data_IF_704662178979
#
_entry.id   IF_704662178979
#
_cell.length_a   1.000
_cell.length_b   1.000
_cell.length_c   1.000
_cell.angle_alpha   90.00
_cell.angle_beta   90.00
_cell.angle_gamma   90.00
#
_symmetry.space_group_name_H-M   'P 1'
#
loop_
_entity.id
_entity.type
_entity.pdbx_description
1 polymer ?
#
# COMPACT_ATOMS: atom_id res chain seq x y z
N UNK A 1 -3.51 -22.70 0.81
CA UNK A 1 -3.28 -21.00 0.17
C UNK A 1 -2.99 -20.89 -0.83
N UNK A 2 -4.17 -19.80 -1.55
CA UNK A 2 -4.64 -19.43 -2.33
C UNK A 2 -3.39 -18.03 -3.20
N UNK A 3 -2.85 -18.16 -4.14
CA UNK A 3 -1.66 -16.78 -4.74
C UNK A 3 -2.36 -16.50 -5.89
N UNK A 4 -1.99 -15.17 -6.13
CA UNK A 4 -2.31 -14.37 -7.80
C UNK A 4 -1.03 -13.95 -7.65
N UNK A 5 -0.51 -14.09 -9.27
CA UNK A 5 0.41 -13.04 -9.73
C UNK A 5 -0.58 -12.26 -10.51
N UNK A 6 -0.01 -10.92 -10.70
CA UNK A 6 -0.09 -9.92 -11.28
C UNK A 6 0.43 -8.82 -11.51
N UNK A 7 1.37 -8.45 -12.85
CA UNK A 7 1.56 -7.30 -13.46
C UNK A 7 1.28 -6.32 -12.39
N UNK A 8 2.53 -5.08 -12.06
CA UNK A 8 1.87 -4.17 -11.86
C UNK A 8 1.11 -2.74 -12.83
N UNK A 9 1.99 -3.03 -14.31
CA UNK A 9 1.19 -2.01 -15.22
C UNK A 9 -0.19 -2.91 -15.38
N UNK A 10 -0.60 -3.62 -15.03
CA UNK A 10 -1.99 -4.61 -15.04
C UNK A 10 -3.27 -3.37 -13.95
N UNK A 11 -2.68 -2.73 -13.38
CA UNK A 11 -3.91 -1.91 -12.36
C UNK A 11 -3.69 -0.45 -13.10
N UNK A 12 -5.00 -0.06 -12.57
CA UNK A 12 -5.43 1.11 -12.95
C UNK A 12 -4.46 2.39 -12.10
N UNK A 13 -4.02 3.20 -12.80
CA UNK A 13 -3.05 4.42 -11.75
C UNK A 13 -3.84 4.88 -10.85
N UNK A 14 -5.34 5.05 -11.74
CA UNK A 14 -6.42 6.26 -10.74
C UNK A 14 -6.86 5.37 -9.28
N UNK A 15 -6.57 4.09 -9.57
CA UNK A 15 -7.48 3.07 -8.17
C UNK A 15 -6.33 2.60 -7.49
N UNK A 16 -4.79 3.07 -8.06
CA UNK A 16 -3.76 2.25 -7.11
C UNK A 16 -2.70 2.94 -6.63
N UNK A 17 -2.73 2.83 -5.34
CA UNK A 17 -1.82 3.60 -4.39
C UNK A 17 -0.09 2.59 -4.22
N UNK A 18 0.95 3.55 -3.90
CA UNK A 18 1.73 3.26 -3.13
C UNK A 18 2.23 3.95 -1.80
N UNK A 19 2.54 3.15 -0.77
CA UNK A 19 3.65 3.65 0.13
C UNK A 19 5.01 3.30 0.00
N UNK A 20 5.74 4.08 0.78
CA UNK A 20 7.33 3.39 0.41
C UNK A 20 7.21 3.71 2.44
N UNK A 21 7.83 2.77 2.90
CA UNK A 21 8.06 1.34 2.34
C UNK A 21 6.63 0.94 2.69
N UNK A 22 6.21 1.23 4.10
CA UNK A 22 5.01 0.48 4.44
C UNK A 22 3.92 1.99 5.04
N UNK A 23 2.40 1.57 4.68
CA UNK A 23 1.99 2.66 5.06
C UNK A 23 1.73 2.53 6.67
N UNK A 24 2.38 1.86 7.30
CA UNK A 24 2.18 1.76 9.00
C UNK A 24 3.77 1.62 9.15
N UNK A 25 4.27 2.78 9.99
CA UNK A 25 5.95 2.90 10.51
C UNK A 25 5.34 2.59 11.55
N UNK A 26 5.36 1.20 11.49
CA UNK A 26 5.11 0.03 13.20
C UNK A 26 6.12 1.02 14.68
N UNK A 27 7.18 1.72 13.82
CA UNK A 27 8.24 2.66 14.99
C UNK A 27 8.12 3.64 15.06
N UNK A 28 6.97 4.55 14.23
CA UNK A 28 6.40 6.02 13.70
C UNK A 28 6.52 6.34 15.58
N UNK A 29 6.28 6.03 16.52
CA UNK A 29 5.76 5.98 18.00
C UNK A 29 7.45 5.46 18.80
N UNK A 30 8.22 5.00 17.95
CA UNK A 30 9.72 4.68 18.58
C UNK A 30 10.50 5.79 19.33
N UNK A 31 10.10 6.89 19.16
CA UNK A 31 10.33 7.81 20.27
C UNK A 31 10.38 8.13 21.17
N UNK A 32 9.04 7.87 21.06
CA UNK A 32 8.15 7.66 22.95
C UNK A 32 8.42 6.18 23.63
N UNK A 33 9.45 5.74 22.73
CA UNK A 33 9.96 4.41 23.66
C UNK A 33 11.01 3.87 23.17
N UNK A 34 11.80 5.24 23.54
CA UNK A 34 13.62 5.55 23.25
C UNK A 34 14.21 4.43 21.91
N UNK A 35 13.04 4.48 21.03
CA UNK A 35 13.71 3.45 19.59
C UNK A 35 14.02 4.65 18.70
N UNK A 36 15.06 5.03 18.47
CA UNK A 36 15.91 5.96 17.37
C UNK A 36 15.26 5.37 15.98
N UNK A 37 14.18 6.49 15.54
CA UNK A 37 13.57 6.52 13.88
C UNK A 37 14.27 7.84 13.58
N UNK A 38 14.89 8.07 12.32
CA UNK A 38 15.29 9.14 11.51
C UNK A 38 14.18 9.20 10.67
N UNK A 39 12.86 10.69 10.49
CA UNK A 39 11.94 10.42 9.85
C UNK A 39 12.67 11.05 8.71
N UNK A 40 11.87 10.16 7.91
CA UNK A 40 12.37 10.50 5.95
C UNK A 40 11.25 10.77 5.16
N UNK A 41 11.88 11.40 4.28
CA UNK A 41 10.96 12.58 3.69
C UNK A 41 9.56 11.78 2.88
N UNK A 42 9.53 10.43 3.30
CA UNK A 42 8.36 9.00 2.35
C UNK A 42 7.77 9.11 3.16
N UNK A 43 7.82 9.17 4.71
CA UNK A 43 6.95 8.11 5.74
C UNK A 43 5.72 8.99 5.79
N UNK A 44 4.51 8.54 5.63
CA UNK A 44 3.06 9.16 5.77
C UNK A 44 3.10 9.54 4.49
N UNK A 45 3.67 9.26 3.51
CA UNK A 45 2.91 9.73 2.23
C UNK A 45 2.43 8.89 1.38
N UNK A 46 1.53 8.76 0.69
CA UNK A 46 1.02 8.19 -0.43
C UNK A 46 1.23 8.63 -1.89
N UNK A 47 1.65 7.83 -2.46
CA UNK A 47 2.17 8.42 -3.54
C UNK A 47 1.67 7.16 -4.98
N UNK A 48 1.02 7.73 -6.17
CA UNK A 48 0.59 7.58 -7.28
C UNK A 48 1.59 6.47 -7.67
N UNK A 49 0.96 4.97 -8.48
CA UNK A 49 1.44 4.08 -9.09
C UNK A 49 2.58 4.61 -10.10
N UNK A 50 2.41 5.85 -11.02
CA UNK A 50 3.31 6.10 -12.03
C UNK A 50 4.32 6.96 -11.32
N UNK A 51 3.94 7.28 -9.77
CA UNK A 51 5.55 7.62 -9.38
C UNK A 51 6.46 6.85 -8.79
N UNK A 52 5.99 5.56 -8.75
CA UNK A 52 6.96 4.57 -8.09
C UNK A 52 8.08 4.51 -9.00
N UNK A 53 8.89 4.72 -10.65
CA UNK A 53 9.58 4.51 -11.20
C UNK A 53 10.51 5.73 -9.90
N UNK A 54 10.03 7.16 -10.28
CA UNK A 54 11.18 7.92 -9.92
C UNK A 54 11.38 7.71 -8.41
N UNK A 55 10.70 6.86 -7.49
CA UNK A 55 10.26 6.81 -6.40
C UNK A 55 11.42 5.84 -5.84
N UNK A 56 11.80 4.95 -6.59
CA UNK A 56 12.68 3.49 -6.92
C UNK A 56 13.76 4.15 -7.30
N UNK A 57 13.99 5.19 -8.20
CA UNK A 57 15.02 5.98 -8.62
C UNK A 57 16.08 6.35 -7.47
N UNK A 58 15.39 7.21 -6.76
CA UNK A 58 15.37 8.25 -5.57
C UNK A 58 15.88 7.64 -4.51
N UNK A 59 15.11 6.52 -3.59
CA UNK A 59 15.36 5.73 -2.10
C UNK A 59 15.53 4.56 -2.65
N UNK A 60 15.97 3.70 -3.94
CA UNK A 60 16.57 2.61 -3.85
C UNK A 60 15.10 1.24 -4.15
N UNK A 61 15.51 0.30 -4.02
CA UNK A 61 14.83 -0.61 -3.69
C UNK A 61 14.68 -1.01 -2.23
N UNK A 62 13.22 -1.50 -1.52
CA UNK A 62 13.63 -1.73 -0.24
C UNK A 62 14.15 -3.37 -0.24
N UNK A 63 15.51 -3.69 0.99
CA UNK A 63 16.02 -4.53 0.31
C UNK A 63 15.60 -5.66 1.62
N UNK A 64 15.16 -6.18 2.11
CA UNK A 64 15.34 -6.38 4.02
C UNK A 64 16.14 -7.50 3.95
N UNK A 65 17.71 -7.34 4.07
CA UNK A 65 18.56 -8.21 5.02
C UNK A 65 18.10 -8.79 6.27
N UNK A 66 17.49 -9.20 6.46
CA UNK A 66 16.37 -10.76 7.49
C UNK A 66 18.13 -11.14 8.25
N UNK A 67 18.35 -10.55 9.04
CA UNK A 67 19.93 -11.22 10.22
C UNK A 67 18.78 -12.56 10.85
N UNK A 68 18.93 -14.21 11.25
CA UNK A 68 18.34 -14.72 11.83
C UNK A 68 18.39 -14.59 13.53
N UNK A 69 18.90 -13.40 14.06
CA UNK A 69 18.51 -13.31 15.32
C UNK A 69 17.79 -12.48 15.47
N UNK A 70 16.56 -12.98 16.44
CA UNK A 70 15.54 -11.96 16.71
C UNK A 70 15.73 -10.54 17.21
N UNK A 71 16.78 -10.99 17.97
CA UNK A 71 17.40 -9.61 18.88
C UNK A 71 17.44 -8.64 18.30
N UNK A 72 17.89 -8.63 16.83
CA UNK A 72 18.54 -7.17 16.20
C UNK A 72 17.37 -7.07 15.34
N UNK A 73 15.74 -6.88 16.04
CA UNK A 73 14.87 -5.99 14.96
C UNK A 73 14.54 -5.07 15.13
N UNK A 74 15.07 -4.39 16.12
CA UNK A 74 15.39 -3.00 16.45
C UNK A 74 16.26 -2.08 15.54
N UNK A 75 17.26 -2.95 15.14
CA UNK A 75 18.35 -2.34 13.63
C UNK A 75 17.88 -2.75 12.32
N UNK A 76 17.03 -3.65 12.23
CA UNK A 76 16.56 -4.14 11.06
C UNK A 76 15.97 -2.50 10.21
N UNK A 77 16.39 -2.87 8.71
CA UNK A 77 15.83 -1.90 7.82
C UNK A 77 14.21 -1.86 8.08
N UNK A 78 13.68 -0.44 8.63
CA UNK A 78 12.30 -0.51 8.68
C UNK A 78 11.42 -0.63 7.65
N UNK A 79 11.95 -0.76 6.56
CA UNK A 79 11.83 -0.73 5.23
C UNK A 79 12.15 -1.76 4.34
N UNK A 80 11.18 -2.56 4.77
CA UNK A 80 11.12 -4.27 4.58
C UNK A 80 10.16 -4.42 2.75
N UNK A 81 9.55 -3.54 2.52
CA UNK A 81 8.42 -3.70 1.13
C UNK A 81 8.15 -2.32 1.14
N UNK A 82 7.57 -2.57 -0.43
CA UNK A 82 6.80 -1.04 -1.23
C UNK A 82 5.42 -1.87 -0.98
N UNK A 83 4.56 -1.09 -0.37
CA UNK A 83 2.78 -1.92 -0.40
C UNK A 83 2.13 -1.15 -1.21
N UNK A 84 1.31 -1.72 -2.15
CA UNK A 84 0.96 -1.41 -3.00
C UNK A 84 -0.56 -1.49 -2.74
N UNK A 85 -1.81 -0.41 -2.70
CA UNK A 85 -2.83 -0.60 -2.05
C UNK A 85 -3.62 -0.58 -3.24
N UNK A 86 -4.88 -1.43 -3.44
CA UNK A 86 -5.78 -0.76 -4.30
C UNK A 86 -7.24 -0.65 -3.71
N UNK A 87 -7.86 0.17 -4.44
CA UNK A 87 -9.07 1.20 -4.13
C UNK A 87 -10.18 0.33 -4.67
N UNK A 88 -10.49 -0.35 -5.56
CA UNK A 88 -11.61 -1.01 -5.89
C UNK A 88 -11.26 -2.26 -6.39
N UNK A 89 -12.52 -3.32 -6.75
CA UNK A 89 -12.31 -4.51 -7.04
C UNK A 89 -12.31 -4.72 -8.10
N UNK A 90 -12.86 -3.98 -9.09
CA UNK A 90 -13.06 -4.42 -10.54
C UNK A 90 -11.54 -4.85 -11.47
N UNK A 91 -10.25 -4.60 -10.72
CA UNK A 91 -9.42 -4.62 -11.62
C UNK A 91 -8.72 -6.25 -11.21
N UNK A 92 -9.32 -6.69 -10.03
CA UNK A 92 -9.23 -8.17 -9.54
C UNK A 92 -10.46 -9.31 -9.21
N UNK A 93 -11.46 -9.07 -9.49
CA UNK A 93 -13.08 -9.21 -9.63
C UNK A 93 -13.10 -10.88 -10.07
N UNK A 94 -12.24 -11.07 -11.44
CA UNK A 94 -12.05 -12.53 -11.90
C UNK A 94 -11.24 -13.34 -10.66
N UNK A 95 -10.73 -13.40 -9.67
CA UNK A 95 -10.39 -13.56 -9.10
C UNK A 95 -10.79 -13.73 -7.73
N UNK A 96 -11.88 -12.80 -7.26
CA UNK A 96 -12.48 -13.29 -5.89
C UNK A 96 -13.61 -13.75 -6.40
N UNK A 97 -14.07 -14.45 -4.90
CA UNK A 97 -15.13 -15.13 -4.72
C UNK A 97 -16.54 -14.38 -5.28
N UNK A 98 -17.28 -15.37 -5.88
CA UNK A 98 -18.44 -14.12 -6.28
C UNK A 98 -19.23 -14.08 -5.06
N UNK A 99 -19.29 -12.61 -5.04
CA UNK A 99 -19.69 -11.46 -4.34
C UNK A 99 -21.32 -12.03 -3.86
N UNK A 100 -21.55 -12.31 -2.65
CA UNK A 100 -22.91 -12.67 -2.01
C UNK A 100 -24.19 -11.76 -2.12
N UNK A 101 -23.64 -10.46 -2.67
CA UNK A 101 -24.61 -9.29 -2.89
C UNK A 101 -24.34 -8.97 -4.10
N UNK A 102 -25.23 -9.90 -5.14
CA UNK A 102 -25.55 -9.49 -6.47
C UNK A 102 -25.71 -7.43 -6.72
N UNK A 103 -24.75 -7.03 -7.57
CA UNK A 103 -25.65 -6.01 -8.49
C UNK A 103 -26.41 -5.04 -7.55
N UNK A 104 -26.09 -4.02 -7.07
CA UNK A 104 -26.64 -2.83 -7.55
C UNK A 104 -25.64 -1.35 -6.98
N UNK A 105 -24.82 -0.68 -8.24
CA UNK A 105 -24.41 0.57 -7.87
C UNK A 105 -24.31 1.50 -8.92
N UNK A 106 -25.29 1.46 -9.93
CA UNK A 106 -25.85 2.47 -10.61
C UNK A 106 -26.08 3.42 -9.06
N UNK A 107 -25.58 4.99 -9.28
CA UNK A 107 -25.80 5.69 -8.42
C UNK A 107 -26.72 6.57 -9.29
N UNK A 108 -28.37 6.10 -8.62
CA UNK A 108 -28.76 7.38 -9.15
C UNK A 108 -29.23 8.27 -8.46
N UNK A 109 -29.01 9.01 -9.56
CA UNK A 109 -28.57 10.27 -9.56
C UNK A 109 -30.60 10.81 -9.63
N UNK A 110 -31.67 10.46 -8.59
CA UNK A 110 -32.90 10.83 -8.37
C UNK A 110 -33.01 12.57 -7.89
N UNK A 111 -33.62 13.17 -8.79
CA UNK A 111 -33.89 14.68 -9.27
C UNK A 111 -34.40 14.67 -7.47
N UNK A 112 -34.73 14.86 -6.73
CA UNK A 112 -35.38 14.91 -5.54
C UNK A 112 -35.94 16.85 -5.37
N UNK A 113 -36.63 17.61 -6.62
CA UNK A 113 -37.43 18.53 -6.55
C UNK A 113 -38.78 19.11 -5.10
N UNK A 114 -38.25 19.12 -4.07
CA UNK A 114 -39.78 20.30 -3.55
C UNK A 114 -39.75 20.65 -2.03
N UNK A 115 -40.26 21.59 -1.69
CA UNK A 115 -41.25 22.89 -2.31
C UNK A 115 -40.17 24.11 -2.12
#
# INVERSE_FOLDING_TARGET
MQRVQLALSALPEDQTSVTYPDSFTAMGFGPEFAVPLEPQPYHGRVFLLGELPELIEHQGVPSPRWAPEYETWTTWPQEAFIEVQLWADDPISRYLPPSPRGVDSAIGVEGGGCP
#
